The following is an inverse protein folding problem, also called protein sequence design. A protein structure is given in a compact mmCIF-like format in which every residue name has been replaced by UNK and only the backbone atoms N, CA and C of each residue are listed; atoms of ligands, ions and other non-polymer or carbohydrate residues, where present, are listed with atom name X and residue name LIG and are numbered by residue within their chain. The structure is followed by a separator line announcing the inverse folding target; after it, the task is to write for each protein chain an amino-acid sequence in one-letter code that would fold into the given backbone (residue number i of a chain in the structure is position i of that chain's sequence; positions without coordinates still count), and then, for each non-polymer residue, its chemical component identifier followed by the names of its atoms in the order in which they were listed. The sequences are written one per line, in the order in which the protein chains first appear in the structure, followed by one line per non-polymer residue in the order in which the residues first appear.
data_IF_373072100152
#
_entry.id   IF_373072100152
#
_cell.length_a   1.000
_cell.length_b   1.000
_cell.length_c   1.000
_cell.angle_alpha   90.00
_cell.angle_beta   90.00
_cell.angle_gamma   90.00
#
_symmetry.space_group_name_H-M   'P 1'
#
loop_
_entity.id
_entity.type
_entity.pdbx_description
1 polymer ?
#
# COMPACT_ATOMS: atom_id res chain seq x y z
N UNK A 1 8.87 20.62 -13.88
CA UNK A 1 7.77 20.75 -13.82
C UNK A 1 6.69 20.11 -14.75
N UNK A 2 6.56 19.00 -15.17
CA UNK A 2 5.94 18.53 -16.17
C UNK A 2 5.02 17.33 -15.29
N UNK A 3 3.52 17.93 -15.17
CA UNK A 3 2.22 17.24 -14.83
C UNK A 3 2.10 16.26 -15.86
N UNK A 4 2.70 14.77 -15.57
CA UNK A 4 1.51 14.01 -16.11
C UNK A 4 0.41 13.46 -15.65
N UNK A 5 -0.27 13.50 -16.04
CA UNK A 5 -1.68 13.40 -16.72
C UNK A 5 -1.92 11.98 -17.28
N UNK A 6 -2.49 11.27 -16.15
CA UNK A 6 -2.90 10.25 -16.51
C UNK A 6 -4.00 9.67 -17.11
N UNK A 7 -3.73 8.91 -18.12
CA UNK A 7 -4.87 8.96 -19.28
C UNK A 7 -6.00 8.58 -18.82
N UNK A 8 -7.04 9.94 -18.67
CA UNK A 8 -8.59 9.63 -18.80
C UNK A 8 -9.26 8.53 -19.35
N UNK A 9 -9.96 7.85 -18.01
CA UNK A 9 -10.57 7.10 -17.48
C UNK A 9 -11.81 6.58 -19.46
N UNK A 10 -12.07 4.95 -19.93
CA UNK A 10 -12.57 4.60 -20.13
C UNK A 10 -13.88 3.75 -18.97
N UNK A 11 -13.45 4.11 -17.47
CA UNK A 11 -14.04 3.35 -16.25
C UNK A 11 -15.63 4.33 -16.13
N UNK A 12 -15.39 5.65 -16.47
CA UNK A 12 -16.14 6.12 -15.75
C UNK A 12 -17.67 5.81 -16.23
N UNK A 13 -18.19 4.95 -16.95
CA UNK A 13 -19.57 4.77 -16.68
C UNK A 13 -19.96 3.41 -15.93
N UNK A 14 -18.84 2.46 -16.12
CA UNK A 14 -19.00 1.20 -15.55
C UNK A 14 -18.80 1.71 -13.95
N UNK A 15 -17.92 2.41 -13.65
CA UNK A 15 -18.08 2.68 -12.17
C UNK A 15 -19.42 3.07 -11.61
N UNK A 16 -20.02 3.84 -12.55
CA UNK A 16 -21.26 4.45 -11.82
C UNK A 16 -22.90 3.01 -11.62
N UNK A 17 -22.55 2.35 -12.52
CA UNK A 17 -23.31 1.01 -12.26
C UNK A 17 -23.18 -0.17 -11.22
N UNK A 18 -21.74 0.16 -10.64
CA UNK A 18 -21.27 -0.74 -9.59
C UNK A 18 -22.13 -0.73 -8.41
N UNK A 19 -22.54 -1.66 -7.69
CA UNK A 19 -23.34 -1.94 -6.42
C UNK A 19 -22.84 -0.74 -5.69
N UNK A 20 -23.61 -0.27 -4.42
CA UNK A 20 -23.02 0.14 -3.20
C UNK A 20 -23.01 -0.52 -2.30
N UNK A 21 -22.20 -0.79 -1.71
CA UNK A 21 -21.76 -1.44 -0.52
C UNK A 21 -21.75 -0.11 0.78
N UNK A 22 -22.30 -0.79 2.08
CA UNK A 22 -22.36 0.10 3.25
C UNK A 22 -21.91 -0.35 4.18
N UNK A 23 -20.44 0.05 5.01
CA UNK A 23 -19.86 -0.44 6.02
C UNK A 23 -20.25 0.56 7.11
N UNK A 24 -20.18 -0.68 8.46
CA UNK A 24 -20.80 0.26 9.59
C UNK A 24 -19.86 -0.74 10.56
N UNK A 25 -19.48 0.26 12.08
CA UNK A 25 -19.12 -0.33 12.91
C UNK A 25 -19.78 0.48 14.26
N UNK A 26 -19.45 0.16 15.37
CA UNK A 26 -19.43 0.50 16.92
C UNK A 26 -18.97 1.88 16.75
N UNK A 27 -17.62 2.29 16.37
CA UNK A 27 -17.22 3.53 16.20
C UNK A 27 -16.39 3.50 14.74
N UNK A 28 -16.57 4.49 14.24
CA UNK A 28 -15.97 5.53 13.14
C UNK A 28 -14.47 6.05 13.33
N UNK A 29 -14.06 5.97 13.15
CA UNK A 29 -12.74 7.16 13.33
C UNK A 29 -12.45 7.61 11.56
N UNK A 30 -12.45 8.80 11.59
CA UNK A 30 -12.28 9.70 10.28
C UNK A 30 -11.16 9.79 10.08
N UNK A 31 -9.79 10.15 10.95
CA UNK A 31 -8.70 10.76 10.93
C UNK A 31 -8.45 11.78 10.21
N UNK A 32 -9.69 12.26 10.78
CA UNK A 32 -9.79 14.12 10.12
C UNK A 32 -8.70 14.74 10.72
N UNK A 33 -8.62 16.03 10.71
CA UNK A 33 -7.76 16.91 11.20
C UNK A 33 -8.83 17.45 12.79
N UNK A 34 -10.39 16.73 12.53
CA UNK A 34 -10.58 17.53 14.24
C UNK A 34 -10.77 16.43 15.04
N UNK A 35 -10.00 14.87 14.62
CA UNK A 35 -9.66 13.57 15.74
C UNK A 35 -11.53 13.30 15.34
N UNK A 36 -12.57 13.23 14.27
CA UNK A 36 -13.38 12.98 14.56
C UNK A 36 -14.03 11.14 14.37
N UNK A 37 -14.48 11.26 15.85
CA UNK A 37 -15.73 9.95 16.03
C UNK A 37 -16.86 9.81 15.91
N UNK A 38 -17.48 8.96 15.04
CA UNK A 38 -18.74 9.13 14.83
C UNK A 38 -19.70 7.57 15.45
N UNK A 39 -20.16 7.79 15.58
CA UNK A 39 -21.50 6.30 16.60
C UNK A 39 -22.58 6.44 15.28
N UNK A 40 -23.44 5.15 15.28
CA UNK A 40 -24.51 4.95 14.88
C UNK A 40 -24.68 5.82 13.23
N UNK A 41 -22.81 5.69 12.51
CA UNK A 41 -22.75 5.89 11.23
C UNK A 41 -22.18 4.85 10.46
N UNK A 42 -22.05 5.08 9.44
CA UNK A 42 -21.82 4.67 8.29
C UNK A 42 -20.53 5.17 7.30
N UNK A 43 -19.46 4.47 6.59
CA UNK A 43 -19.75 4.44 4.40
C UNK A 43 -20.35 4.03 4.05
N UNK A 44 -20.21 4.73 2.98
CA UNK A 44 -20.82 4.12 1.35
C UNK A 44 -19.80 3.80 1.15
N UNK A 45 -19.50 2.98 -0.17
CA UNK A 45 -18.67 2.73 -1.16
C UNK A 45 -19.18 2.48 -2.51
N UNK A 46 -18.64 2.85 -3.49
CA UNK A 46 -18.82 2.14 -4.58
C UNK A 46 -17.70 2.63 -5.39
N UNK A 47 -17.56 1.39 -6.25
CA UNK A 47 -16.54 1.12 -7.07
C UNK A 47 -14.99 1.08 -6.22
N UNK A 48 -15.20 0.71 -5.21
CA UNK A 48 -13.68 1.07 -4.27
C UNK A 48 -13.70 2.73 -3.72
N UNK A 49 -14.37 3.62 -3.59
CA UNK A 49 -14.46 4.93 -3.38
C UNK A 49 -15.20 4.95 -2.32
N UNK A 50 -14.73 5.85 -1.23
CA UNK A 50 -15.99 6.27 -0.12
C UNK A 50 -16.83 7.60 -1.15
N UNK A 51 -18.04 6.88 -1.04
CA UNK A 51 -18.63 8.27 -1.83
C UNK A 51 -19.53 9.08 -0.90
N UNK A 52 -19.91 8.56 0.56
CA UNK A 52 -20.44 9.22 1.78
C UNK A 52 -19.77 8.42 2.96
N UNK A 53 -20.04 10.10 3.97
CA UNK A 53 -20.10 8.86 5.25
C UNK A 53 -21.13 9.64 6.26
N UNK A 54 -21.57 8.93 7.12
CA UNK A 54 -22.81 9.54 8.24
C UNK A 54 -23.81 8.60 8.64
N UNK A 55 -24.88 9.07 9.22
CA UNK A 55 -25.58 8.31 9.79
C UNK A 55 -26.15 7.09 9.29
N UNK A 56 -26.43 6.18 9.92
CA UNK A 56 -26.46 4.56 9.44
C UNK A 56 -27.65 5.04 8.24
N UNK A 57 -28.71 5.12 8.92
CA UNK A 57 -30.04 4.96 8.58
C UNK A 57 -30.23 6.37 7.10
N UNK A 58 -29.79 7.26 7.21
CA UNK A 58 -30.22 8.07 5.98
C UNK A 58 -28.94 7.62 4.54
N UNK A 59 -27.58 6.67 5.11
CA UNK A 59 -27.12 5.67 3.97
C UNK A 59 -27.75 4.93 3.31
N UNK A 60 -28.01 4.06 4.17
CA UNK A 60 -29.65 3.33 3.95
C UNK A 60 -30.47 3.31 3.25
N UNK A 61 -31.20 4.70 3.67
CA UNK A 61 -32.66 5.33 2.60
C UNK A 61 -32.16 5.81 1.24
N UNK A 62 -30.65 6.28 1.20
CA UNK A 62 -30.27 6.89 0.10
C UNK A 62 -30.14 5.84 -0.98
N UNK A 63 -29.45 4.54 -0.52
CA UNK A 63 -29.00 3.40 -1.22
C UNK A 63 -29.87 2.19 -0.80
N UNK A 64 -31.16 2.22 -0.98
CA UNK A 64 -32.04 1.32 -0.43
C UNK A 64 -31.50 -0.23 -0.98
N UNK A 65 -30.89 -0.26 -2.06
CA UNK A 65 -30.79 -1.65 -2.95
C UNK A 65 -29.19 -2.23 -2.30
N UNK A 66 -28.64 -1.24 -1.52
CA UNK A 66 -26.99 -1.21 -0.90
C UNK A 66 -26.71 -2.59 -0.34
N UNK A 67 -25.57 -3.55 -0.29
CA UNK A 67 -25.54 -4.41 0.90
C UNK A 67 -25.28 -4.04 2.00
N UNK A 68 -25.24 -4.15 3.22
CA UNK A 68 -24.91 -3.50 4.48
C UNK A 68 -24.28 -4.90 4.73
N UNK A 69 -23.30 -4.57 6.01
CA UNK A 69 -22.44 -5.38 6.42
C UNK A 69 -22.30 -4.37 7.89
N UNK A 70 -22.49 -4.53 9.03
CA UNK A 70 -21.96 -4.36 10.06
C UNK A 70 -21.04 -5.02 10.85
N UNK A 71 -19.98 -4.73 11.39
CA UNK A 71 -18.72 -5.25 12.43
C UNK A 71 -19.29 -5.02 13.75
N UNK A 72 -19.50 -5.79 14.66
CA UNK A 72 -20.08 -5.40 16.00
C UNK A 72 -18.52 -5.46 16.80
N UNK A 73 -18.48 -4.67 17.71
CA UNK A 73 -17.17 -4.41 18.99
C UNK A 73 -15.99 -4.20 17.80
N UNK A 74 -15.96 -3.53 16.62
CA UNK A 74 -15.37 -3.18 15.91
C UNK A 74 -15.08 -0.94 15.96
N UNK A 75 -14.38 -0.67 15.44
CA UNK A 75 -13.44 -0.04 14.75
C UNK A 75 -13.46 0.63 13.73
N UNK A 76 -14.39 1.02 12.80
CA UNK A 76 -13.69 1.20 11.15
C UNK A 76 -12.95 2.22 11.41
N UNK A 77 -11.81 2.53 10.31
CA UNK A 77 -10.69 3.64 10.09
C UNK A 77 -10.21 3.39 8.77
N UNK A 78 -9.95 4.59 8.45
CA UNK A 78 -8.52 4.61 7.56
C UNK A 78 -7.42 3.24 7.59
N UNK A 79 -6.68 2.56 6.50
CA UNK A 79 -6.33 1.82 6.91
C UNK A 79 -4.65 2.56 6.80
N UNK A 80 -3.90 2.09 7.94
CA UNK A 80 -2.61 2.19 8.26
C UNK A 80 -1.43 2.35 7.22
N UNK A 81 -0.68 3.79 6.86
CA UNK A 81 0.41 4.05 6.22
C UNK A 81 1.64 3.34 6.55
N UNK A 82 2.43 2.87 5.97
CA UNK A 82 3.71 2.48 6.67
C UNK A 82 4.84 3.50 5.38
N UNK A 83 4.90 4.41 6.48
CA UNK A 83 5.91 5.65 5.71
C UNK A 83 7.61 5.13 5.43
N UNK A 84 7.96 4.00 5.72
CA UNK A 84 8.93 3.88 5.69
C UNK A 84 9.12 2.18 5.57
N UNK A 85 9.64 1.80 4.92
CA UNK A 85 9.79 0.35 4.44
C UNK A 85 10.96 -0.12 3.25
N UNK A 86 11.45 -1.64 3.45
CA UNK A 86 12.10 -2.26 2.23
C UNK A 86 11.50 -3.31 1.86
N UNK A 87 9.91 -3.62 1.68
CA UNK A 87 9.03 -5.04 1.65
C UNK A 87 10.26 -5.88 1.14
N UNK A 88 10.63 -6.35 -0.09
CA UNK A 88 11.67 -7.01 0.04
C UNK A 88 12.71 -7.70 0.58
N UNK A 89 13.29 -6.52 1.70
CA UNK A 89 14.25 -7.36 2.80
C UNK A 89 13.26 -8.28 3.65
N UNK A 90 11.93 -8.73 3.89
CA UNK A 90 11.69 -9.19 4.73
C UNK A 90 12.80 -11.11 4.47
N UNK A 91 13.41 -11.15 3.47
CA UNK A 91 13.30 -12.59 3.11
C UNK A 91 14.78 -12.59 4.27
N UNK A 92 15.45 -11.31 5.07
CA UNK A 92 16.80 -11.33 5.47
C UNK A 92 15.94 -11.38 7.20
N UNK A 93 14.80 -11.96 7.50
CA UNK A 93 14.30 -11.19 8.61
C UNK A 93 15.12 -12.09 9.40
N UNK A 94 15.36 -12.07 10.61
CA UNK A 94 16.41 -12.35 11.56
C UNK A 94 17.96 -12.16 11.55
N UNK A 95 17.76 -12.28 10.44
CA UNK A 95 19.70 -12.40 10.07
C UNK A 95 21.20 -11.51 10.70
N UNK A 96 20.24 -10.48 10.95
CA UNK A 96 20.99 -9.25 11.68
C UNK A 96 20.32 -8.71 13.36
N UNK A 97 20.02 -9.25 13.59
CA UNK A 97 18.88 -9.23 15.10
C UNK A 97 20.39 -8.86 16.23
N UNK A 98 19.72 -7.89 16.77
CA UNK A 98 20.90 -7.73 18.17
C UNK A 98 22.31 -6.57 17.08
N UNK A 99 22.45 -6.61 16.36
CA UNK A 99 23.64 -5.22 15.84
C UNK A 99 23.09 -3.88 15.22
N UNK A 100 24.07 -3.16 15.67
CA UNK A 100 24.68 -2.04 15.48
C UNK A 100 24.22 -1.96 13.92
N UNK A 101 23.94 -0.45 13.67
CA UNK A 101 23.76 -0.24 11.99
C UNK A 101 24.79 -0.87 10.93
N UNK A 102 26.04 -0.37 11.45
CA UNK A 102 26.98 -0.92 10.98
C UNK A 102 27.41 -2.74 10.42
N UNK A 103 26.86 -3.52 11.62
CA UNK A 103 27.37 -4.90 11.26
C UNK A 103 26.10 -5.17 10.65
N UNK A 104 24.75 -4.59 10.96
CA UNK A 104 23.70 -5.27 10.27
C UNK A 104 23.99 -4.51 8.69
N UNK A 105 24.57 -3.77 8.22
CA UNK A 105 25.07 -3.56 6.75
C UNK A 105 26.10 -4.10 6.62
N UNK A 106 27.29 -4.62 7.59
CA UNK A 106 28.19 -5.61 6.65
C UNK A 106 27.70 -7.33 6.57
N UNK A 107 26.28 -7.08 6.80
CA UNK A 107 26.07 -8.56 6.93
C UNK A 107 25.05 -8.76 5.75
N UNK A 108 24.15 -7.53 5.34
CA UNK A 108 23.11 -7.56 4.96
C UNK A 108 22.99 -7.31 3.35
N UNK A 109 24.16 -6.41 3.04
CA UNK A 109 24.60 -6.24 1.72
C UNK A 109 25.46 -7.51 1.05
N UNK A 110 26.03 -8.42 2.00
CA UNK A 110 26.45 -9.16 1.03
C UNK A 110 25.72 -10.27 0.73
N UNK A 111 24.65 -10.36 1.92
CA UNK A 111 23.29 -11.04 1.56
C UNK A 111 22.57 -11.18 0.47
N UNK A 112 22.23 -9.59 0.32
CA UNK A 112 21.36 -9.03 -0.81
C UNK A 112 22.03 -9.27 -2.08
N UNK A 113 23.32 -9.09 -2.09
CA UNK A 113 24.22 -8.94 -3.36
C UNK A 113 24.04 -10.79 -3.90
N UNK A 114 24.16 -11.50 -2.93
CA UNK A 114 24.32 -12.91 -3.37
C UNK A 114 22.98 -13.20 -4.05
N UNK A 115 21.93 -12.79 -3.29
CA UNK A 115 20.39 -13.64 -3.49
C UNK A 115 19.35 -12.53 -4.43
N UNK A 116 19.41 -11.58 -4.40
CA UNK A 116 18.74 -10.19 -4.90
C UNK A 116 18.80 -10.66 -6.54
N UNK A 117 17.40 -11.13 -7.18
CA UNK A 117 16.93 -10.86 -8.39
C UNK A 117 15.24 -10.84 -8.59
N UNK A 118 15.29 -10.41 -9.41
CA UNK A 118 13.78 -10.09 -9.72
C UNK A 118 12.44 -11.20 -9.12
N UNK A 119 12.75 -12.75 -9.76
CA UNK A 119 12.31 -13.51 -8.75
C UNK A 119 12.04 -13.76 -7.41
N UNK A 120 13.05 -13.00 -6.66
CA UNK A 120 13.65 -13.22 -5.13
C UNK A 120 12.81 -12.30 -4.21
N UNK A 121 12.82 -10.80 -5.07
CA UNK A 121 12.19 -9.91 -4.77
C UNK A 121 10.71 -9.38 -5.16
N UNK A 122 10.16 -10.26 -5.78
CA UNK A 122 8.99 -10.58 -6.27
C UNK A 122 8.13 -11.58 -5.06
N UNK A 123 9.04 -12.73 -4.47
CA UNK A 123 8.62 -13.22 -3.54
C UNK A 123 8.34 -12.88 -2.49
N UNK A 124 9.46 -12.08 -1.95
CA UNK A 124 9.51 -11.68 -0.81
C UNK A 124 9.08 -10.59 -0.78
N UNK A 125 8.42 -9.23 -1.77
CA UNK A 125 7.72 -7.89 -1.57
C UNK A 125 6.26 -8.61 -1.63
N UNK A 126 5.77 -9.84 -2.20
CA UNK A 126 4.23 -10.54 -2.10
C UNK A 126 4.01 -10.53 -0.73
N UNK A 127 4.70 -11.56 0.11
CA UNK A 127 4.92 -12.01 1.31
C UNK A 127 4.87 -10.82 2.39
N UNK A 128 5.49 -9.89 2.21
CA UNK A 128 5.99 -8.53 3.04
C UNK A 128 3.83 -7.82 2.94
N UNK A 129 3.80 -7.77 2.07
CA UNK A 129 2.59 -7.04 1.41
C UNK A 129 1.64 -7.55 2.00
N UNK A 130 1.14 -8.99 2.02
CA UNK A 130 0.11 -9.80 2.43
C UNK A 130 0.04 -9.40 3.69
N UNK A 131 1.14 -9.99 4.34
CA UNK A 131 1.66 -9.40 6.10
C UNK A 131 1.28 -8.20 6.52
N UNK A 132 1.27 -7.10 5.36
CA UNK A 132 0.97 -6.01 6.26
C UNK A 132 -0.49 -5.98 5.58
N UNK A 133 -1.38 -5.77 4.71
CA UNK A 133 -2.40 -5.97 4.36
C UNK A 133 -3.08 -6.57 5.67
N UNK A 134 -2.58 -7.55 6.33
CA UNK A 134 -3.66 -8.68 7.41
C UNK A 134 -2.97 -7.81 8.49
N UNK A 135 -2.18 -6.73 9.04
CA UNK A 135 -1.88 -6.10 9.73
C UNK A 135 -2.98 -4.74 9.86
N UNK A 136 -3.10 -4.48 8.62
CA UNK A 136 -4.36 -3.13 8.32
C UNK A 136 -3.58 -2.00 7.50
N UNK A 137 -2.33 -2.22 7.16
CA UNK A 137 -1.83 -1.23 6.66
C UNK A 137 -1.39 -1.71 5.05
N UNK A 138 -2.48 -0.51 4.22
CA UNK A 138 -3.09 -0.46 3.56
C UNK A 138 -2.27 0.16 2.12
N UNK A 139 -1.19 0.99 2.79
CA UNK A 139 -0.12 1.64 1.71
C UNK A 139 1.02 1.69 2.42
N UNK A 140 2.28 1.66 1.95
CA UNK A 140 3.15 1.86 1.74
C UNK A 140 4.15 2.98 1.17
N UNK A 141 5.68 3.26 2.00
CA UNK A 141 6.71 4.12 0.97
C UNK A 141 7.52 3.03 1.40
N UNK A 142 8.15 2.35 -0.16
CA UNK A 142 9.32 1.49 -0.17
C UNK A 142 10.27 2.38 -0.39
N UNK A 143 11.40 1.65 -0.35
CA UNK A 143 12.84 1.94 -0.94
C UNK A 143 13.51 0.73 -0.79
N UNK A 144 13.56 0.07 -2.24
CA UNK A 144 14.67 -1.42 -2.52
C UNK A 144 14.58 -1.45 -4.06
N UNK A 145 15.82 -2.36 -4.67
CA UNK A 145 16.12 -2.32 -5.78
C UNK A 145 14.48 -3.80 -5.98
N UNK A 146 14.67 -3.50 -7.55
CA UNK A 146 14.14 -3.80 -8.72
C UNK A 146 12.35 -2.82 -8.52
N UNK A 147 12.38 -1.74 -8.12
CA UNK A 147 11.30 -0.96 -8.03
C UNK A 147 9.62 -1.21 -8.58
N UNK A 148 9.56 -1.80 -10.03
CA UNK A 148 9.22 -2.55 -10.87
C UNK A 148 8.39 -3.47 -10.41
N UNK A 149 9.09 -4.59 -10.02
CA UNK A 149 9.08 -5.74 -9.77
C UNK A 149 8.49 -5.74 -8.06
N UNK A 150 8.86 -4.70 -7.03
CA UNK A 150 8.05 -4.01 -6.18
C UNK A 150 6.40 -3.81 -6.08
N UNK A 151 6.62 -2.66 -6.99
CA UNK A 151 5.10 -2.20 -7.58
C UNK A 151 4.64 -3.65 -8.35
N UNK A 152 4.90 -4.37 -8.71
CA UNK A 152 3.92 -5.48 -9.59
C UNK A 152 3.51 -6.44 -8.35
N UNK A 153 4.51 -6.43 -7.22
CA UNK A 153 3.91 -7.76 -6.84
C UNK A 153 3.28 -6.99 -5.33
N UNK A 154 3.25 -5.47 -5.18
CA UNK A 154 2.19 -4.67 -4.13
C UNK A 154 0.79 -4.66 -4.92
N UNK A 155 0.37 -4.78 -6.45
CA UNK A 155 -0.28 -4.93 -7.38
C UNK A 155 -1.51 -5.74 -7.40
N UNK A 156 -0.71 -6.98 -6.91
CA UNK A 156 -1.34 -8.40 -7.09
C UNK A 156 -1.98 -9.11 -5.99
N UNK A 157 -1.43 -8.58 -4.68
CA UNK A 157 -1.65 -8.27 -3.85
C UNK A 157 -3.37 -7.10 -3.17
N UNK A 158 -3.24 -6.49 -4.27
CA UNK A 158 -4.22 -5.08 -4.02
C UNK A 158 -3.64 -4.13 -2.68
N UNK A 159 -2.59 -3.84 -2.67
CA UNK A 159 -1.82 -2.88 -1.55
C UNK A 159 -0.97 -1.53 -2.45
N UNK A 160 -1.58 -0.14 -1.83
CA UNK A 160 -0.88 0.77 -2.76
C UNK A 160 0.85 0.92 -2.18
N UNK A 161 1.58 1.02 -3.24
CA UNK A 161 3.14 1.42 -2.76
C UNK A 161 3.31 2.38 -4.02
N UNK A 162 4.12 3.28 -2.97
CA UNK A 162 5.05 4.62 -3.62
C UNK A 162 6.41 3.97 -2.96
N UNK A 163 7.10 3.70 -4.73
CA UNK A 163 8.68 3.55 -4.25
C UNK A 163 9.23 4.37 -4.88
N UNK A 164 10.61 4.41 -4.25
CA UNK A 164 11.85 4.95 -4.89
C UNK A 164 12.80 4.73 -5.23
N UNK A 165 13.28 5.19 -6.32
CA UNK A 165 15.31 4.83 -6.94
C UNK A 165 16.18 4.63 -5.69
N UNK A 166 16.75 3.10 -5.27
CA UNK A 166 17.65 3.33 -4.82
C UNK A 166 19.31 3.40 -5.21
N UNK A 167 19.44 4.32 -5.00
CA UNK A 167 21.01 4.52 -5.10
C UNK A 167 22.34 4.29 -4.44
N UNK A 168 23.03 3.26 -4.72
CA UNK A 168 23.81 2.34 -3.39
C UNK A 168 25.16 2.11 -4.87
N UNK A 169 26.42 2.77 -4.73
CA UNK A 169 27.81 2.67 -5.26
C UNK A 169 27.27 2.70 -7.01
N UNK A 170 28.31 2.54 -7.73
CA UNK A 170 28.45 2.54 -9.12
C UNK A 170 27.78 1.47 -9.84
N UNK A 171 26.79 0.45 -9.29
CA UNK A 171 26.27 -0.53 -10.09
C UNK A 171 25.41 -1.33 -8.90
N UNK A 172 24.07 -0.85 -9.02
CA UNK A 172 23.47 -1.81 -8.00
C UNK A 172 23.13 -3.44 -8.04
N UNK A 173 22.51 -4.15 -7.53
CA UNK A 173 22.06 -5.53 -7.82
C UNK A 173 21.44 -5.81 -9.07
N UNK A 174 20.61 -4.74 -9.57
CA UNK A 174 19.77 -4.63 -11.07
C UNK A 174 20.86 -4.59 -12.32
N UNK A 175 22.01 -4.10 -12.24
CA UNK A 175 23.37 -3.80 -13.08
C UNK A 175 22.94 -2.59 -13.98
N UNK A 176 22.10 -2.00 -13.15
CA UNK A 176 22.32 -0.42 -13.29
C UNK A 176 23.22 0.09 -12.71
N UNK A 177 24.05 1.75 -13.80
CA UNK A 177 24.82 2.81 -13.14
C UNK A 177 23.78 3.58 -12.74
N UNK A 178 24.57 4.56 -11.83
CA UNK A 178 24.02 5.71 -11.59
C UNK A 178 22.76 6.20 -12.55
N UNK A 179 23.32 6.59 -13.89
CA UNK A 179 22.73 7.39 -14.82
C UNK A 179 21.80 6.93 -15.37
N UNK A 180 21.80 5.51 -15.65
CA UNK A 180 20.43 4.72 -15.73
C UNK A 180 19.31 4.67 -15.01
N UNK A 181 19.94 4.73 -13.64
CA UNK A 181 18.97 4.69 -12.45
C UNK A 181 18.19 5.88 -12.25
N UNK A 182 18.76 7.07 -12.82
CA UNK A 182 18.13 8.58 -13.15
C UNK A 182 17.02 8.78 -14.27
N UNK A 183 17.93 7.95 -15.39
CA UNK A 183 16.84 7.98 -16.63
C UNK A 183 15.39 7.16 -15.87
N UNK A 184 15.45 6.15 -15.54
CA UNK A 184 14.39 5.29 -15.11
C UNK A 184 13.58 6.51 -14.32
N UNK A 185 13.93 6.76 -13.35
CA UNK A 185 12.94 7.78 -12.30
C UNK A 185 12.66 9.34 -12.99
N UNK A 186 12.83 9.52 -14.38
CA UNK A 186 12.22 10.27 -14.74
C UNK A 186 10.80 9.94 -16.43
N UNK A 187 10.90 8.66 -16.16
CA UNK A 187 10.12 7.82 -17.00
C UNK A 187 8.05 8.02 -15.80
#
# INVERSE_FOLDING_TARGET
MTSHVHPETSGSESALNSPVEIFSAEWILTVDQNDTVLTESAIAVQAGVIIAVGPLADLLRAHPSATHQHFDQSVLMPGMVNAHTHLGMTMFRGLADDRNLQQFLDLVMPAEAAVLREQSVSVATAAAALESVHAGVTTALDMYYFPDVVVAACDRVGMRVMTGTTFLGSVGPEGRGGSAQMEWTEQ
#
